data_IF_543311739283
#
_entry.id   IF_543311739283
#
_cell.length_a   1.000
_cell.length_b   1.000
_cell.length_c   1.000
_cell.angle_alpha   90.00
_cell.angle_beta   90.00
_cell.angle_gamma   90.00
#
_symmetry.space_group_name_H-M   'P 1'
#
loop_
_entity.id
_entity.type
_entity.pdbx_description
1 polymer ?
#
# COMPACT_ATOMS: atom_id res chain seq x y z
N UNK A 1 -10.84 -24.45 -18.86
CA UNK A 1 -11.92 -24.45 -17.73
C UNK A 1 -11.23 -23.84 -16.55
N UNK A 2 -10.17 -24.40 -16.37
CA UNK A 2 -9.30 -23.99 -15.25
C UNK A 2 -8.97 -22.68 -14.74
N UNK A 3 -8.76 -21.25 -16.31
CA UNK A 3 -8.78 -20.29 -16.06
C UNK A 3 -9.57 -19.12 -15.25
N UNK A 4 -10.71 -19.19 -15.50
CA UNK A 4 -11.69 -19.14 -14.80
C UNK A 4 -11.90 -19.19 -13.27
N UNK A 5 -11.27 -20.02 -12.77
CA UNK A 5 -11.54 -20.28 -11.32
C UNK A 5 -9.92 -19.68 -10.45
N UNK A 6 -9.17 -19.77 -11.42
CA UNK A 6 -7.65 -19.08 -10.69
C UNK A 6 -8.36 -17.81 -10.58
N UNK A 7 -8.83 -16.82 -11.66
CA UNK A 7 -9.07 -15.49 -11.58
C UNK A 7 -10.18 -14.98 -10.31
N UNK A 8 -11.08 -15.86 -10.33
CA UNK A 8 -12.47 -15.76 -9.31
C UNK A 8 -12.16 -16.17 -7.84
N UNK A 9 -11.30 -16.88 -7.80
CA UNK A 9 -10.38 -16.54 -6.73
C UNK A 9 -9.43 -15.59 -6.13
N UNK A 10 -8.97 -14.83 -6.88
CA UNK A 10 -7.95 -14.09 -7.10
C UNK A 10 -8.83 -12.78 -6.35
N UNK A 11 -9.80 -12.67 -7.68
CA UNK A 11 -10.47 -11.51 -7.49
C UNK A 11 -11.36 -11.13 -5.76
N UNK A 12 -11.56 -12.44 -5.34
CA UNK A 12 -12.65 -12.79 -4.37
C UNK A 12 -11.13 -12.18 -3.27
N UNK A 13 -10.04 -12.78 -3.25
CA UNK A 13 -9.42 -12.44 -2.08
C UNK A 13 -9.08 -11.39 -2.20
N UNK A 14 -8.91 -10.10 -3.22
CA UNK A 14 -8.81 -9.03 -3.22
C UNK A 14 -9.88 -8.36 -2.58
N UNK A 15 -11.14 -8.61 -3.05
CA UNK A 15 -12.50 -7.72 -2.85
C UNK A 15 -12.37 -7.66 -1.32
N UNK A 16 -12.14 -9.15 -0.66
CA UNK A 16 -11.81 -9.22 0.70
C UNK A 16 -11.17 -8.39 1.63
N UNK A 17 -9.60 -8.43 1.25
CA UNK A 17 -8.66 -8.29 1.12
C UNK A 17 -9.11 -6.24 1.50
N UNK A 18 -10.19 -5.96 0.21
CA UNK A 18 -10.23 -4.48 0.67
C UNK A 18 -11.09 -3.96 1.22
N UNK A 19 -12.22 -4.75 1.43
CA UNK A 19 -13.26 -4.22 2.34
C UNK A 19 -13.30 -4.25 3.96
N UNK A 20 -11.63 -5.56 3.70
CA UNK A 20 -11.42 -5.76 5.76
C UNK A 20 -11.14 -4.25 5.49
N UNK A 21 -9.93 -3.74 4.66
CA UNK A 21 -9.02 -2.68 4.75
C UNK A 21 -9.92 -1.62 5.27
N UNK A 22 -10.89 -1.46 4.46
CA UNK A 22 -11.80 0.09 4.15
C UNK A 22 -12.39 -0.09 5.46
N UNK A 23 -13.12 -0.76 5.89
CA UNK A 23 -13.62 -1.08 7.00
C UNK A 23 -12.84 -0.80 8.04
N UNK A 24 -11.50 -1.22 8.62
CA UNK A 24 -10.66 -0.98 9.09
C UNK A 24 -10.00 0.57 9.59
N UNK A 25 -10.01 0.69 8.37
CA UNK A 25 -9.68 2.35 7.70
C UNK A 25 -10.90 3.50 8.43
N UNK A 26 -12.41 3.02 8.06
CA UNK A 26 -13.49 3.73 8.28
C UNK A 26 -13.49 3.80 10.09
N UNK A 27 -13.81 2.63 10.93
CA UNK A 27 -14.25 2.63 11.55
C UNK A 27 -12.97 2.19 13.05
N UNK A 28 -11.76 2.20 12.66
CA UNK A 28 -11.13 2.09 13.70
C UNK A 28 -9.68 3.53 13.62
N UNK A 29 -9.09 3.45 12.44
CA UNK A 29 -7.86 4.50 11.81
C UNK A 29 -8.21 5.86 11.79
N UNK A 30 -9.60 5.93 11.06
CA UNK A 30 -9.99 7.10 10.92
C UNK A 30 -10.34 8.24 11.89
N UNK A 31 -11.35 7.62 12.47
CA UNK A 31 -11.91 8.21 14.32
C UNK A 31 -11.19 8.22 15.26
N UNK A 32 -10.16 7.07 15.19
CA UNK A 32 -9.30 7.40 16.46
C UNK A 32 -7.46 7.98 16.02
N UNK A 33 -7.21 7.46 15.01
CA UNK A 33 -5.54 8.24 14.42
C UNK A 33 -5.85 9.45 13.96
N UNK A 34 -6.77 9.79 12.70
CA UNK A 34 -7.08 11.05 11.88
C UNK A 34 -7.82 12.29 12.55
N UNK A 35 -8.89 12.03 13.02
CA UNK A 35 -9.70 12.97 13.64
C UNK A 35 -9.25 13.34 15.19
N UNK A 36 -8.61 12.77 15.83
CA UNK A 36 -8.46 12.80 17.51
C UNK A 36 -6.76 13.61 17.14
N UNK A 37 -6.10 13.85 15.92
CA UNK A 37 -4.59 14.34 15.70
C UNK A 37 -4.51 15.42 15.07
N UNK A 38 -3.65 16.22 15.45
CA UNK A 38 -3.59 17.24 14.25
C UNK A 38 -3.07 16.69 12.94
N UNK A 39 -2.86 17.38 11.74
CA UNK A 39 -3.01 16.75 10.85
C UNK A 39 -0.79 16.66 10.69
N UNK A 40 -0.40 17.08 11.39
CA UNK A 40 1.34 16.94 11.45
C UNK A 40 1.65 15.64 12.68
N UNK A 41 0.83 16.17 13.47
CA UNK A 41 1.20 14.69 14.51
C UNK A 41 0.65 13.64 14.11
N UNK A 42 -0.29 13.70 12.96
CA UNK A 42 -0.85 12.09 11.92
C UNK A 42 0.45 11.59 11.27
N UNK A 43 0.71 12.33 10.85
CA UNK A 43 1.55 12.35 9.81
C UNK A 43 3.35 11.90 10.90
N UNK A 44 3.32 12.53 11.70
CA UNK A 44 4.82 12.22 12.29
C UNK A 44 4.62 10.74 12.87
N UNK A 45 3.14 10.55 13.49
CA UNK A 45 3.23 9.26 14.00
C UNK A 45 3.01 8.16 13.18
N UNK A 46 2.69 7.93 11.34
CA UNK A 46 2.65 7.80 10.41
C UNK A 46 4.30 7.69 9.68
N UNK A 47 4.84 8.42 9.81
CA UNK A 47 6.43 8.12 9.47
C UNK A 47 6.78 7.11 10.52
N UNK A 48 7.12 7.31 11.86
CA UNK A 48 7.58 6.82 12.99
C UNK A 48 6.97 5.32 12.45
N UNK A 49 5.68 4.88 12.46
CA UNK A 49 5.04 3.51 12.26
C UNK A 49 5.71 2.72 10.94
N UNK A 50 6.24 3.82 9.82
CA UNK A 50 6.70 3.16 9.16
C UNK A 50 8.26 3.04 9.52
N UNK A 51 9.05 3.59 10.19
CA UNK A 51 10.50 3.60 9.99
C UNK A 51 9.98 1.64 11.12
N UNK A 52 8.96 1.64 11.94
CA UNK A 52 8.56 0.16 12.68
C UNK A 52 9.23 -0.94 11.93
N UNK A 53 7.44 -0.65 10.77
CA UNK A 53 7.75 -1.73 9.68
C UNK A 53 9.13 -2.04 8.66
N UNK A 54 9.84 -0.83 8.60
CA UNK A 54 10.73 -1.08 7.86
C UNK A 54 12.23 -2.24 8.50
N UNK A 55 11.96 -2.00 9.81
CA UNK A 55 13.09 -2.71 10.29
C UNK A 55 11.98 -3.89 11.19
N UNK A 56 11.12 -4.33 10.22
CA UNK A 56 10.95 -5.95 11.05
C UNK A 56 10.21 -6.37 9.90
N UNK A 57 11.08 -7.80 9.45
CA UNK A 57 10.80 -8.26 7.98
C UNK A 57 9.32 -9.00 7.91
N UNK A 58 8.86 -9.52 9.29
CA UNK A 58 7.70 -10.25 8.83
C UNK A 58 6.27 -8.84 8.74
N UNK A 59 6.57 -7.63 8.85
CA UNK A 59 5.80 -6.73 8.93
C UNK A 59 5.71 -6.44 7.30
N UNK A 60 6.97 -6.03 7.02
CA UNK A 60 7.02 -5.76 5.24
C UNK A 60 6.56 -6.63 4.46
N UNK A 61 6.52 -8.36 4.68
CA UNK A 61 6.15 -9.31 3.80
C UNK A 61 4.74 -9.60 4.13
N UNK A 62 4.11 -9.27 5.09
CA UNK A 62 2.78 -9.07 5.31
C UNK A 62 1.63 -8.09 4.64
N UNK A 63 2.99 -6.70 4.74
CA UNK A 63 2.39 -5.22 3.56
C UNK A 63 2.15 -5.96 2.32
N UNK A 64 3.23 -6.31 1.67
CA UNK A 64 3.58 -6.45 0.55
C UNK A 64 2.45 -7.50 0.11
N UNK A 65 2.23 -8.83 0.91
CA UNK A 65 0.68 -10.10 0.55
C UNK A 65 -0.29 -9.15 0.54
N UNK A 66 -0.42 -7.95 1.41
CA UNK A 66 -1.88 -7.45 1.33
C UNK A 66 -2.46 -6.61 0.59
N UNK A 67 -1.50 -5.77 0.13
CA UNK A 67 -1.53 -4.16 -0.56
C UNK A 67 -0.44 -4.36 -1.91
N UNK A 68 0.21 -5.35 -2.69
CA UNK A 68 0.80 -5.09 -3.56
C UNK A 68 0.45 -6.54 -4.50
N UNK A 69 -0.26 -5.57 -5.16
CA UNK A 69 -1.26 -6.29 -6.66
C UNK A 69 -0.23 -5.83 -8.09
N UNK A 70 -0.23 -7.40 -8.79
CA UNK A 70 0.96 -7.70 -9.48
C UNK A 70 0.12 -7.97 -10.91
N UNK A 71 0.22 -7.03 -12.26
CA UNK A 71 -0.20 -8.10 -13.56
C UNK A 71 0.56 -7.07 -14.74
N UNK A 72 0.19 -7.95 -15.43
CA UNK A 72 1.72 -7.89 -16.47
C UNK A 72 0.11 -6.46 -17.16
N UNK A 73 -0.58 -6.44 -17.12
CA UNK A 73 -0.79 -5.09 -17.87
C UNK A 73 -0.67 -3.59 -17.42
N UNK A 74 -0.67 -3.74 -16.27
CA UNK A 74 0.20 -2.55 -15.26
C UNK A 74 1.10 -1.84 -15.24
N UNK A 75 2.04 -3.07 -16.38
CA UNK A 75 3.51 -2.63 -16.92
C UNK A 75 3.34 -1.15 -17.59
N UNK A 76 4.16 -0.42 -17.20
CA UNK A 76 4.30 0.95 -17.91
C UNK A 76 5.72 1.14 -18.23
N UNK A 77 6.32 1.47 -19.55
CA UNK A 77 7.43 1.88 -19.99
C UNK A 77 7.20 3.43 -20.20
N UNK A 78 7.95 4.41 -19.50
CA UNK A 78 7.99 5.79 -19.96
C UNK A 78 9.43 5.98 -19.78
N UNK A 79 9.93 6.81 -21.13
CA UNK A 79 11.22 7.27 -20.90
C UNK A 79 12.17 6.13 -21.04
N UNK A 80 12.12 5.08 -21.53
CA UNK A 80 12.65 4.00 -21.07
C UNK A 80 13.18 3.80 -20.15
N UNK A 81 12.21 3.52 -18.71
CA UNK A 81 12.25 3.16 -17.99
C UNK A 81 10.77 2.32 -17.30
N UNK A 82 10.88 1.00 -16.80
CA UNK A 82 10.08 0.22 -16.88
C UNK A 82 9.25 0.38 -15.26
N UNK A 83 8.12 0.63 -15.29
CA UNK A 83 7.42 0.81 -14.10
C UNK A 83 6.49 -0.93 -13.94
N UNK A 84 6.30 -1.24 -12.91
CA UNK A 84 5.53 -2.05 -12.13
C UNK A 84 4.17 -1.94 -12.92
N UNK A 85 3.42 -0.84 -12.37
CA UNK A 85 2.02 -0.09 -12.37
C UNK A 85 2.25 1.40 -12.59
N UNK A 86 1.31 1.89 -12.96
CA UNK A 86 1.09 3.51 -13.53
C UNK A 86 0.89 4.43 -12.37
N UNK A 87 0.89 4.16 -10.75
CA UNK A 87 0.36 4.30 -9.89
C UNK A 87 1.97 4.77 -9.13
N UNK A 88 2.00 6.39 -8.76
CA UNK A 88 2.82 6.68 -8.24
C UNK A 88 2.32 7.36 -6.74
N UNK A 89 3.54 7.90 -6.03
CA UNK A 89 2.96 8.71 -4.75
C UNK A 89 3.42 10.07 -4.40
N UNK A 90 2.42 10.87 -4.85
CA UNK A 90 2.80 12.30 -4.69
C UNK A 90 3.36 12.70 -3.80
N UNK A 91 4.33 13.50 -3.89
CA UNK A 91 5.54 14.67 -2.72
C UNK A 91 5.14 15.04 -1.70
N UNK A 92 3.73 15.18 -1.58
CA UNK A 92 2.97 15.53 -0.01
C UNK A 92 3.32 14.85 0.77
N UNK A 93 3.05 12.93 0.88
CA UNK A 93 2.83 12.30 1.85
C UNK A 93 4.57 11.90 2.36
N UNK A 94 5.35 11.76 1.66
CA UNK A 94 6.79 11.54 1.85
C UNK A 94 7.96 12.39 1.22
N UNK A 95 7.92 13.76 1.83
CA UNK A 95 9.07 15.64 1.03
C UNK A 95 10.16 14.86 1.83
N UNK A 96 10.67 14.20 2.49
CA UNK A 96 11.87 13.82 2.95
C UNK A 96 12.48 12.21 2.40
N UNK A 97 11.91 11.42 1.95
CA UNK A 97 11.93 10.46 1.40
C UNK A 97 12.48 9.06 2.27
N UNK A 98 11.93 9.07 3.64
CA UNK A 98 11.97 8.67 4.96
C UNK A 98 11.08 7.41 4.68
N UNK A 99 10.04 7.28 3.98
CA UNK A 99 9.42 5.61 3.76
C UNK A 99 9.41 5.15 2.39
N UNK A 100 10.83 4.79 1.72
CA UNK A 100 10.26 4.42 0.13
C UNK A 100 10.35 2.76 0.40
N UNK A 101 10.39 2.48 1.02
CA UNK A 101 11.12 0.83 1.56
C UNK A 101 9.31 0.60 1.92
N UNK A 102 9.00 0.97 3.19
CA UNK A 102 7.57 0.59 3.14
C UNK A 102 6.52 0.98 1.56
N UNK A 103 6.18 1.81 0.64
CA UNK A 103 5.73 2.31 -0.26
C UNK A 103 6.08 1.34 -1.14
N UNK A 104 7.35 1.24 -1.93
CA UNK A 104 7.65 -0.04 -2.48
C UNK A 104 6.93 -1.15 -2.09
N UNK A 105 6.79 -1.71 -1.10
CA UNK A 105 5.98 -2.63 -0.54
C UNK A 105 4.58 -2.96 -0.57
N UNK A 106 4.14 -1.97 -0.38
CA UNK A 106 2.82 -1.16 -0.91
C UNK A 106 2.21 -1.19 -1.87
N UNK A 107 2.91 -1.46 -2.93
CA UNK A 107 3.13 -1.64 -4.50
C UNK A 107 2.97 -0.29 -4.86
N UNK A 108 3.35 0.61 -4.76
CA UNK A 108 3.47 1.70 -5.77
C UNK A 108 4.84 1.46 -7.05
N UNK A 109 4.13 1.64 -7.71
CA UNK A 109 4.69 1.91 -9.38
C UNK A 109 6.17 2.54 -9.14
N UNK A 110 5.94 4.00 -8.75
CA UNK A 110 7.10 5.37 -8.49
C UNK A 110 6.63 6.03 -7.26
#
# INVERSE_FOLDING_TARGET
MTYVSESFWHDAVNKATTDLFTFGYKHIIKPNFVFNHRPDEAHDQMIEFCHVVKNVPPLLLAEQLMLDYTDPILETNVMGVDFTNPFGLSAGLDKNCEMPVVLDHAGFGF
#
